data_IF_665346078279
#
_entry.id   IF_665346078279
#
_cell.length_a   1.000
_cell.length_b   1.000
_cell.length_c   1.000
_cell.angle_alpha   90.00
_cell.angle_beta   90.00
_cell.angle_gamma   90.00
#
_symmetry.space_group_name_H-M   'P 1'
#
loop_
_entity.id
_entity.type
_entity.pdbx_description
1 polymer ?
#
# COMPACT_ATOMS: atom_id res chain seq x y z
N UNK A 1 -4.36 8.61 -4.98
CA UNK A 1 -3.64 7.60 -4.22
C UNK A 1 -4.43 6.11 -4.45
N UNK A 2 -5.82 5.74 -4.65
CA UNK A 2 -6.44 4.83 -4.66
C UNK A 2 -5.85 4.36 -5.86
N UNK A 3 -5.71 5.01 -7.37
CA UNK A 3 -5.26 4.45 -8.62
C UNK A 3 -4.28 3.52 -8.44
N UNK A 4 -3.33 3.86 -7.54
CA UNK A 4 -2.07 2.80 -7.71
C UNK A 4 -1.94 1.51 -7.15
N UNK A 5 -3.20 1.65 -6.20
CA UNK A 5 -3.45 0.31 -5.68
C UNK A 5 -4.18 -0.52 -6.28
N UNK A 6 -4.80 0.08 -7.23
CA UNK A 6 -5.90 -0.91 -7.80
C UNK A 6 -5.39 -1.26 -9.16
N UNK A 7 -4.29 -0.47 -9.57
CA UNK A 7 -3.78 -1.13 -10.60
C UNK A 7 -2.49 -2.47 -10.42
N UNK A 8 -2.15 -2.65 -8.96
CA UNK A 8 -1.18 -3.86 -8.53
C UNK A 8 -1.89 -5.06 -8.61
N UNK A 9 -3.78 -4.45 -8.13
CA UNK A 9 -4.37 -5.77 -8.46
C UNK A 9 -4.92 -5.95 -9.60
N UNK A 10 -4.44 -4.99 -10.83
CA UNK A 10 -4.82 -5.28 -12.49
C UNK A 10 -3.45 -6.34 -13.10
N UNK A 11 -2.50 -5.49 -13.09
CA UNK A 11 -1.17 -5.29 -13.79
C UNK A 11 -0.30 -6.58 -13.35
N UNK A 12 -0.09 -7.03 -12.40
CA UNK A 12 0.18 -8.34 -11.31
C UNK A 12 1.62 -7.49 -11.39
N UNK A 13 1.74 -6.83 -11.03
CA UNK A 13 3.12 -6.30 -10.13
C UNK A 13 3.92 -6.72 -9.19
N UNK A 14 4.33 -7.58 -8.61
CA UNK A 14 4.85 -8.49 -7.83
C UNK A 14 5.48 -7.22 -6.50
N UNK A 15 4.55 -6.83 -5.97
CA UNK A 15 4.90 -5.82 -4.69
C UNK A 15 5.12 -6.67 -3.65
N UNK A 16 6.23 -6.46 -2.82
CA UNK A 16 6.52 -7.19 -1.47
C UNK A 16 5.41 -6.91 -0.74
N UNK A 17 4.81 -7.86 -0.21
CA UNK A 17 3.71 -8.09 0.96
C UNK A 17 2.63 -6.98 0.86
N UNK A 18 1.79 -6.47 -0.66
CA UNK A 18 1.22 -5.24 -0.59
C UNK A 18 1.64 -3.56 0.12
N UNK A 19 2.98 -3.60 0.18
CA UNK A 19 3.89 -2.10 0.64
C UNK A 19 4.85 -1.82 -0.48
N UNK A 20 4.23 -0.23 -0.12
CA UNK A 20 4.95 0.48 -1.32
C UNK A 20 5.87 1.67 -0.58
N UNK A 21 7.37 2.18 -1.04
CA UNK A 21 7.50 2.89 -0.99
C UNK A 21 7.68 3.93 -1.88
N UNK A 22 6.48 5.07 -1.19
CA UNK A 22 6.12 6.71 -1.56
C UNK A 22 7.31 7.26 -1.23
N UNK A 23 7.79 8.58 -2.30
CA UNK A 23 8.74 9.48 -2.25
C UNK A 23 8.00 10.88 -2.55
N UNK A 24 7.46 11.65 -1.66
CA UNK A 24 7.30 13.12 -1.89
C UNK A 24 8.37 14.08 -1.31
N UNK A 25 7.96 15.30 -2.43
CA UNK A 25 9.38 16.17 -2.47
C UNK A 25 8.66 17.28 -2.38
N UNK A 26 8.81 18.40 -1.05
CA UNK A 26 8.52 19.80 -1.35
C UNK A 26 10.07 20.54 -0.99
N UNK A 27 9.72 21.46 -1.79
CA UNK A 27 11.43 22.36 -2.16
C UNK A 27 12.42 21.58 -1.70
N UNK A 28 13.09 21.79 -1.20
CA UNK A 28 14.64 21.16 -0.57
C UNK A 28 14.53 20.06 0.53
N UNK A 29 13.27 19.57 0.51
CA UNK A 29 13.01 18.36 1.83
C UNK A 29 12.78 17.13 0.73
N UNK A 30 12.80 16.12 1.22
CA UNK A 30 12.28 14.88 1.19
C UNK A 30 11.57 14.01 2.24
N UNK A 31 10.28 13.64 1.96
CA UNK A 31 9.70 12.51 3.06
C UNK A 31 9.49 11.22 2.18
N UNK A 32 9.63 10.13 2.93
CA UNK A 32 8.94 8.90 2.16
C UNK A 32 8.17 8.58 3.13
N UNK A 33 7.59 7.76 2.50
CA UNK A 33 6.37 7.33 3.11
C UNK A 33 6.14 5.45 2.35
N UNK A 34 5.83 5.07 3.57
CA UNK A 34 5.73 3.24 3.62
C UNK A 34 3.88 3.21 3.94
N UNK A 35 3.76 2.88 2.69
CA UNK A 35 1.79 2.85 2.61
C UNK A 35 2.08 0.92 2.75
N UNK A 36 1.39 0.52 4.06
CA UNK A 36 1.05 -1.20 3.92
C UNK A 36 -0.59 -1.04 3.69
N UNK A 37 -0.96 -1.99 2.91
CA UNK A 37 -2.25 -1.97 2.58
C UNK A 37 -2.87 -3.75 2.43
N UNK A 38 -3.76 -4.15 2.98
CA UNK A 38 -4.26 -6.00 2.97
C UNK A 38 -5.30 -6.00 1.75
N UNK A 39 -5.04 -7.26 1.72
CA UNK A 39 -5.74 -7.83 0.51
C UNK A 39 -7.65 -7.16 0.66
N UNK A 40 -7.86 -7.09 1.93
CA UNK A 40 -8.96 -6.59 1.98
C UNK A 40 -9.24 -5.26 1.72
N UNK A 41 -8.37 -4.76 1.63
CA UNK A 41 -8.65 -2.94 1.27
C UNK A 41 -8.39 -2.77 -0.13
N UNK A 42 -7.89 -3.85 -0.94
CA UNK A 42 -8.39 -3.64 -2.50
C UNK A 42 -9.40 -4.25 -2.74
N UNK A 43 -10.27 -5.29 -2.17
CA UNK A 43 -11.50 -6.02 -2.31
C UNK A 43 -12.45 -4.78 -1.65
N UNK A 44 -12.05 -3.92 -0.86
CA UNK A 44 -13.21 -2.83 -0.03
C UNK A 44 -13.08 -1.67 -1.57
N UNK A 45 -12.14 -1.33 -2.03
CA UNK A 45 -11.56 -0.65 -3.11
C UNK A 45 -12.58 -1.22 -4.52
N UNK A 46 -12.76 -2.23 -4.86
CA UNK A 46 -13.03 -2.64 -6.25
C UNK A 46 -14.77 -3.30 -5.88
N UNK A 47 -15.73 -2.89 -4.36
CA UNK A 47 -16.87 -3.34 -4.45
C UNK A 47 -17.07 -4.60 -4.31
N UNK A 48 -16.26 -5.45 -4.48
CA UNK A 48 -16.23 -6.71 -4.45
C UNK A 48 -16.34 -7.34 -3.19
N UNK A 49 -17.93 -7.53 -2.85
CA UNK A 49 -18.53 -8.09 -1.78
C UNK A 49 -17.96 -9.40 -1.24
N UNK A 50 -17.45 -10.10 -0.32
CA UNK A 50 -17.24 -11.29 0.32
C UNK A 50 -18.03 -12.32 -0.07
N UNK A 51 -17.95 -13.60 -0.89
CA UNK A 51 -18.81 -14.40 -1.25
C UNK A 51 -18.92 -15.18 0.21
N UNK A 52 -20.16 -14.50 1.13
CA UNK A 52 -20.28 -15.51 2.16
C UNK A 52 -21.39 -14.11 3.01
N UNK A 53 -22.87 -14.66 2.93
CA UNK A 53 -24.18 -15.97 3.09
C UNK A 53 -24.98 -15.10 1.95
N UNK A 54 -25.52 -16.32 1.09
CA UNK A 54 -26.49 -15.85 0.81
C UNK A 54 -27.96 -16.43 1.88
N UNK A 55 -28.37 -15.48 2.41
CA UNK A 55 -29.43 -16.01 2.96
C UNK A 55 -30.57 -14.95 3.68
N UNK A 56 -31.87 -14.43 2.42
CA UNK A 56 -32.69 -13.70 3.04
C UNK A 56 -32.68 -12.10 3.14
N UNK A 57 -32.84 -11.49 3.20
CA UNK A 57 -33.92 -10.66 2.94
C UNK A 57 -34.45 -9.63 1.75
N UNK A 58 -35.23 -9.87 1.12
CA UNK A 58 -36.29 -8.83 -0.03
C UNK A 58 -36.18 -7.50 0.88
N UNK A 59 -35.99 -6.18 0.39
CA UNK A 59 -36.67 -4.77 0.23
C UNK A 59 -35.66 -4.02 1.31
N UNK A 60 -34.75 -3.84 0.33
CA UNK A 60 -35.28 -1.73 0.45
C UNK A 60 -33.69 -0.94 -0.49
N UNK A 61 -34.26 -0.42 -0.71
CA UNK A 61 -33.47 1.26 -1.30
C UNK A 61 -33.41 1.46 0.12
N UNK A 62 -31.95 2.06 -0.04
CA UNK A 62 -31.28 3.29 0.93
C UNK A 62 -30.15 2.42 2.42
N UNK A 63 -29.25 2.68 1.62
CA UNK A 63 -28.23 3.06 2.92
C UNK A 63 -28.25 1.81 4.19
N UNK A 64 -27.59 0.92 4.08
CA UNK A 64 -27.26 0.47 5.10
C UNK A 64 -25.84 -0.85 4.93
N UNK A 65 -24.69 -0.38 5.64
CA UNK A 65 -23.35 -1.14 6.01
C UNK A 65 -23.80 -1.96 7.24
N UNK A 66 -23.24 -3.38 6.79
CA UNK A 66 -23.55 -4.10 7.97
C UNK A 66 -21.94 -4.16 8.90
N UNK A 67 -22.22 -3.59 10.27
CA UNK A 67 -21.28 -3.58 11.25
C UNK A 67 -20.83 -5.05 11.72
N UNK A 68 -19.47 -5.42 11.83
CA UNK A 68 -18.81 -6.11 12.75
C UNK A 68 -17.45 -6.35 12.34
N UNK A 69 -16.19 -6.21 12.65
CA UNK A 69 -16.14 -6.23 14.13
C UNK A 69 -14.16 -5.70 14.04
N UNK A 70 -13.48 -4.75 14.75
CA UNK A 70 -12.42 -4.42 15.22
C UNK A 70 -11.93 -3.26 14.05
N UNK A 71 -10.83 -2.62 14.63
CA UNK A 71 -10.05 -1.42 13.82
C UNK A 71 -9.20 -1.83 12.81
N UNK A 72 -10.30 -1.76 12.14
CA UNK A 72 -9.74 -2.03 10.26
C UNK A 72 -8.37 -1.38 10.28
N UNK A 73 -7.34 -1.74 10.56
CA UNK A 73 -5.60 -1.55 10.03
C UNK A 73 -5.95 -1.66 8.16
N UNK A 74 -6.91 -1.23 7.78
CA UNK A 74 -6.84 -1.25 5.79
C UNK A 74 -5.92 -0.61 4.96
N UNK A 75 -5.18 0.25 5.59
CA UNK A 75 -4.02 1.08 4.79
C UNK A 75 -3.40 1.62 5.99
N UNK A 76 -2.20 1.43 6.37
CA UNK A 76 -1.17 2.16 7.28
C UNK A 76 -0.45 2.95 6.34
N UNK A 77 0.02 4.09 6.42
CA UNK A 77 1.13 5.53 5.99
C UNK A 77 1.87 5.83 7.02
N UNK A 78 3.26 5.32 7.28
CA UNK A 78 4.08 5.72 8.38
C UNK A 78 5.37 6.44 7.45
N UNK A 79 4.90 8.08 7.48
CA UNK A 79 5.88 8.85 6.56
C UNK A 79 7.49 8.88 7.59
N UNK A 80 8.70 9.22 7.40
CA UNK A 80 9.77 9.55 7.54
C UNK A 80 10.50 10.65 6.65
N UNK A 81 11.50 11.61 7.58
CA UNK A 81 11.84 12.82 6.97
C UNK A 81 12.02 13.56 8.16
N UNK A 82 12.16 15.37 7.61
CA UNK A 82 12.42 15.34 6.69
C UNK A 82 14.36 14.80 5.82
N UNK A 83 14.36 14.85 4.90
CA UNK A 83 15.91 14.92 4.02
C UNK A 83 16.36 16.08 3.78
N UNK A 84 17.43 16.76 3.70
CA UNK A 84 17.75 18.43 3.13
C UNK A 84 18.31 17.65 1.92
N UNK A 85 17.59 18.06 0.60
CA UNK A 85 18.43 17.72 -0.72
C UNK A 85 19.93 19.09 -0.74
N UNK A 86 19.84 19.80 0.14
CA UNK A 86 21.20 21.05 -0.21
C UNK A 86 22.30 20.07 0.55
N UNK A 87 22.10 18.53 1.39
CA UNK A 87 23.05 18.35 2.45
C UNK A 87 23.21 17.29 2.01
N UNK A 88 24.55 16.98 1.85
CA UNK A 88 25.08 15.63 1.33
C UNK A 88 25.30 14.65 2.28
N UNK A 89 24.76 14.65 3.73
CA UNK A 89 24.62 13.40 4.40
C UNK A 89 23.54 12.93 4.49
N UNK A 90 22.24 13.33 4.32
CA UNK A 90 21.26 13.58 4.08
C UNK A 90 20.60 12.67 2.64
N UNK A 91 21.58 13.20 2.00
CA UNK A 91 21.16 12.34 0.34
C UNK A 91 21.84 11.27 0.53
N UNK A 92 23.21 11.06 1.30
CA UNK A 92 23.63 9.75 1.03
C UNK A 92 22.91 8.54 2.19
N UNK A 93 21.89 9.27 3.04
CA UNK A 93 21.40 8.72 4.05
C UNK A 93 20.29 7.97 3.18
N UNK A 94 19.71 9.06 2.29
CA UNK A 94 18.77 8.75 1.69
C UNK A 94 18.51 7.43 0.28
N UNK A 95 19.88 7.72 -0.15
CA UNK A 95 20.42 7.37 -1.24
C UNK A 95 20.71 4.95 -0.82
N UNK A 96 21.05 5.24 0.34
CA UNK A 96 21.30 3.58 1.12
C UNK A 96 19.96 3.30 1.52
N UNK A 97 18.87 3.74 1.82
CA UNK A 97 17.71 3.36 1.78
C UNK A 97 16.79 3.26 0.46
N UNK A 98 16.69 3.71 -0.67
CA UNK A 98 16.88 3.47 -1.64
C UNK A 98 17.35 2.18 -2.49
N UNK A 99 18.41 1.96 -2.13
CA UNK A 99 19.50 1.09 -2.82
C UNK A 99 18.95 -0.94 -1.78
N UNK A 100 18.71 -0.12 -0.31
CA UNK A 100 18.33 -1.59 0.47
C UNK A 100 16.95 -1.46 0.34
N UNK A 101 16.01 -0.53 -0.10
CA UNK A 101 14.71 -0.99 -0.37
C UNK A 101 14.92 -2.07 -2.16
N UNK A 102 15.80 -1.21 -2.72
CA UNK A 102 15.66 -2.14 -4.14
C UNK A 102 15.93 -3.26 -4.09
N UNK A 103 17.03 -3.78 -3.15
CA UNK A 103 17.36 -5.26 -3.08
C UNK A 103 15.99 -5.93 -2.54
N UNK A 104 15.67 -5.21 -1.25
CA UNK A 104 14.44 -5.82 -0.60
C UNK A 104 13.43 -6.58 -1.54
N UNK A 105 13.40 -5.90 -2.40
CA UNK A 105 12.08 -5.86 -3.66
C UNK A 105 12.49 -6.87 -4.44
N UNK A 106 14.03 -6.37 -5.23
CA UNK A 106 14.68 -7.47 -6.21
C UNK A 106 14.86 -9.23 -5.55
N UNK A 107 14.78 -9.27 -4.16
CA UNK A 107 14.94 -10.73 -3.56
C UNK A 107 13.66 -11.12 -3.45
N UNK A 108 12.94 -10.21 -3.42
CA UNK A 108 11.42 -10.97 -3.12
C UNK A 108 11.20 -10.92 -4.38
N UNK A 109 11.33 -10.66 -5.56
CA UNK A 109 10.90 -11.07 -6.84
C UNK A 109 11.52 -12.12 -7.47
N UNK A 110 12.44 -12.44 -7.08
CA UNK A 110 13.32 -13.20 -7.25
C UNK A 110 12.89 -14.67 -6.64
N UNK A 111 12.31 -14.35 -5.47
CA UNK A 111 11.92 -15.51 -4.82
C UNK A 111 10.80 -16.19 -4.96
N UNK A 112 9.69 -15.18 -5.68
CA UNK A 112 8.64 -15.76 -5.94
C UNK A 112 8.85 -16.29 -7.66
N UNK A 113 9.33 -15.98 -8.68
CA UNK A 113 9.72 -16.45 -9.59
C UNK A 113 10.10 -17.96 -9.11
N UNK A 114 10.71 -18.78 -7.77
CA UNK A 114 11.62 -19.63 -7.81
C UNK A 114 10.63 -20.74 -7.43
N UNK A 115 9.31 -20.40 -7.22
CA UNK A 115 8.36 -21.00 -6.12
C UNK A 115 6.96 -21.90 -7.30
#
# INVERSE_FOLDING_TARGET
MVSWILHDGEEAWETPDHQRLLVSQDNHKIWLTLATYDARYVQYLKDERPPTQSSRSTLRSGSQRPLSQGPLHFLRMQEYGPWNIGKASDIRHLARIFVGWAFKVTDFIVASETQ
#
